data_IF_373617067335
#
_entry.id   IF_373617067335
#
_cell.length_a   1.000
_cell.length_b   1.000
_cell.length_c   1.000
_cell.angle_alpha   90.00
_cell.angle_beta   90.00
_cell.angle_gamma   90.00
#
_symmetry.space_group_name_H-M   'P 1'
#
loop_
_entity.id
_entity.type
_entity.pdbx_description
1 polymer ?
#
# COMPACT_ATOMS: atom_id res chain seq x y z
N UNK A 1 8.09 -21.32 19.89
CA UNK A 1 7.38 -20.79 19.04
C UNK A 1 6.65 -19.59 19.61
N UNK A 2 7.26 -18.66 19.58
CA UNK A 2 6.59 -17.57 19.90
C UNK A 2 5.02 -17.05 19.66
N UNK A 3 4.08 -16.81 20.25
CA UNK A 3 2.78 -16.89 19.43
C UNK A 3 2.79 -15.41 18.48
N UNK A 4 1.93 -15.43 17.52
CA UNK A 4 1.36 -13.97 16.69
C UNK A 4 0.93 -12.96 17.60
N UNK A 5 1.98 -12.04 17.77
CA UNK A 5 1.94 -10.77 18.55
C UNK A 5 1.21 -9.82 17.62
N UNK A 6 0.00 -9.17 17.25
CA UNK A 6 -0.74 -8.27 16.53
C UNK A 6 -0.12 -7.28 16.86
N UNK A 7 0.41 -6.72 18.23
CA UNK A 7 1.42 -5.61 18.21
C UNK A 7 2.46 -5.44 17.29
N UNK A 8 3.10 -6.18 16.83
CA UNK A 8 4.41 -5.99 16.07
C UNK A 8 3.38 -5.85 14.51
N UNK A 9 2.41 -7.28 14.36
CA UNK A 9 1.13 -6.12 13.01
C UNK A 9 1.08 -4.51 12.98
N UNK A 10 1.04 -4.31 13.91
CA UNK A 10 0.77 -2.75 14.25
C UNK A 10 1.92 -1.84 13.87
N UNK A 11 3.22 -2.03 14.11
CA UNK A 11 3.76 -1.49 13.71
C UNK A 11 4.48 -1.64 12.27
N UNK A 12 4.08 -2.60 10.98
CA UNK A 12 3.86 -2.86 9.75
C UNK A 12 2.68 -3.04 9.05
N UNK A 13 2.26 -2.04 8.43
CA UNK A 13 1.57 -1.94 7.81
C UNK A 13 0.94 -3.05 6.42
N UNK A 14 0.70 -4.23 6.17
CA UNK A 14 0.89 -5.04 5.61
C UNK A 14 0.00 -4.46 4.46
N UNK A 15 -0.83 -3.48 4.21
CA UNK A 15 -1.29 -3.09 2.80
C UNK A 15 -1.16 -1.65 2.48
N UNK A 16 -0.40 -0.84 3.05
CA UNK A 16 0.43 0.29 2.66
C UNK A 16 1.80 0.54 2.80
N UNK A 17 2.58 0.68 1.44
CA UNK A 17 4.16 1.44 1.93
C UNK A 17 4.01 2.51 2.23
N UNK A 18 5.09 2.76 3.37
CA UNK A 18 5.34 3.82 3.97
C UNK A 18 6.52 4.49 3.09
N UNK A 19 6.12 5.57 2.97
CA UNK A 19 7.78 6.86 2.50
C UNK A 19 8.93 6.05 2.61
N UNK A 20 9.88 5.62 2.13
CA UNK A 20 11.08 5.78 2.08
C UNK A 20 11.82 7.22 1.93
N UNK A 21 12.65 7.20 2.92
CA UNK A 21 13.36 8.65 3.37
C UNK A 21 13.55 9.54 2.36
N UNK A 22 13.81 10.46 2.04
CA UNK A 22 14.33 12.11 1.37
C UNK A 22 15.67 11.59 -0.11
N UNK A 23 16.01 10.54 0.17
CA UNK A 23 17.03 10.17 -0.53
C UNK A 23 17.01 10.36 -2.47
N UNK A 24 15.46 10.15 -2.39
CA UNK A 24 14.79 10.50 -3.80
C UNK A 24 14.78 11.86 -4.72
N UNK A 25 14.80 12.77 -3.89
CA UNK A 25 14.92 14.42 -4.19
C UNK A 25 15.85 14.56 -5.13
N UNK A 26 17.34 14.15 -4.28
CA UNK A 26 18.06 14.74 -5.63
C UNK A 26 18.65 14.25 -6.75
N UNK A 27 18.30 13.09 -6.97
CA UNK A 27 17.83 12.29 -8.08
C UNK A 27 16.43 12.37 -9.44
N UNK A 28 15.94 13.54 -9.27
CA UNK A 28 14.74 13.54 -9.58
C UNK A 28 15.15 13.83 -11.13
N UNK A 29 16.24 14.84 -11.63
CA UNK A 29 17.04 14.67 -12.56
C UNK A 29 17.35 13.85 -13.51
N UNK A 30 16.99 12.53 -13.13
CA UNK A 30 17.25 11.36 -13.72
C UNK A 30 16.62 10.95 -13.84
N UNK A 31 15.23 10.55 -13.84
CA UNK A 31 13.91 9.90 -13.92
C UNK A 31 13.19 11.23 -14.99
N UNK A 32 12.25 9.78 -16.00
CA UNK A 32 11.29 10.67 -16.66
C UNK A 32 9.74 10.56 -15.69
N UNK A 33 9.74 12.50 -15.94
CA UNK A 33 8.35 13.07 -15.11
C UNK A 33 7.09 12.35 -15.79
N UNK A 34 5.91 11.62 -14.80
CA UNK A 34 5.01 11.64 -15.66
C UNK A 34 3.68 12.00 -14.82
N UNK A 35 2.32 12.21 -15.23
CA UNK A 35 1.47 12.92 -14.91
C UNK A 35 0.23 11.23 -14.87
N UNK A 36 -0.32 11.29 -13.81
CA UNK A 36 -1.44 10.27 -14.23
C UNK A 36 -2.98 10.46 -13.34
N UNK A 37 -4.32 10.32 -14.20
CA UNK A 37 -5.06 11.34 -13.72
C UNK A 37 -5.91 9.73 -12.71
N UNK A 38 -6.67 9.83 -11.84
CA UNK A 38 -7.47 9.00 -11.29
C UNK A 38 -7.83 8.03 -12.06
N UNK A 39 -7.91 6.82 -12.00
CA UNK A 39 -7.84 5.56 -12.56
C UNK A 39 -7.26 4.67 -13.71
N UNK A 40 -6.31 5.60 -13.99
CA UNK A 40 -5.68 5.11 -15.14
C UNK A 40 -4.81 4.31 -14.55
N UNK A 41 -4.42 3.05 -15.54
CA UNK A 41 -3.75 1.93 -15.14
C UNK A 41 -2.35 2.84 -15.38
N UNK A 42 -1.56 2.86 -15.09
CA UNK A 42 -0.01 3.55 -14.66
C UNK A 42 0.85 2.51 -15.79
N UNK A 43 1.11 0.98 -15.29
CA UNK A 43 1.26 0.10 -15.51
C UNK A 43 0.44 -1.42 -15.71
N UNK A 44 0.50 -2.55 -16.39
CA UNK A 44 -0.10 -3.62 -16.47
C UNK A 44 0.93 -4.79 -16.26
N UNK A 45 -0.34 -5.64 -15.82
CA UNK A 45 0.53 -7.20 -15.83
C UNK A 45 0.74 -7.96 -16.98
N UNK A 46 1.87 -8.20 -17.48
CA UNK A 46 2.35 -9.20 -18.54
C UNK A 46 3.18 -7.86 -19.51
N UNK A 47 2.87 -6.75 -19.10
CA UNK A 47 3.60 -5.69 -20.14
C UNK A 47 5.05 -5.77 -19.80
N UNK A 48 5.74 -5.57 -20.40
CA UNK A 48 7.50 -5.03 -20.05
C UNK A 48 7.73 -3.90 -19.45
N UNK A 49 8.74 -4.03 -18.21
CA UNK A 49 8.80 -2.51 -17.51
C UNK A 49 9.38 -1.79 -17.69
N UNK A 50 9.40 -0.65 -18.13
CA UNK A 50 9.99 0.21 -18.72
C UNK A 50 11.37 0.64 -17.54
N UNK A 51 10.55 0.70 -16.08
CA UNK A 51 11.60 0.95 -15.23
C UNK A 51 10.87 0.88 -13.90
N UNK A 52 11.71 1.78 -12.69
CA UNK A 52 10.99 2.09 -11.54
C UNK A 52 10.32 2.74 -10.99
N UNK A 53 9.43 3.45 -10.49
CA UNK A 53 7.94 4.17 -10.19
C UNK A 53 8.14 4.87 -9.21
N UNK A 54 9.08 6.16 -8.79
CA UNK A 54 8.89 6.49 -7.83
C UNK A 54 7.56 7.53 -7.63
N UNK A 55 7.03 7.16 -7.00
CA UNK A 55 5.83 7.75 -6.64
C UNK A 55 5.77 9.03 -5.44
N UNK A 56 5.73 10.18 -6.03
CA UNK A 56 6.31 11.29 -5.52
C UNK A 56 5.07 11.53 -5.03
N UNK A 57 4.06 11.83 -5.47
CA UNK A 57 2.77 12.11 -4.29
C UNK A 57 1.22 11.40 -5.48
N UNK A 58 0.87 11.61 -4.52
CA UNK A 58 -0.95 10.25 -4.90
C UNK A 58 -0.83 9.26 -4.51
N UNK A 59 -1.50 8.35 -4.61
CA UNK A 59 -1.93 7.02 -3.90
C UNK A 59 -1.63 6.18 -5.20
N UNK A 60 -1.11 4.92 -5.45
CA UNK A 60 -1.58 4.12 -6.52
C UNK A 60 -1.56 2.23 -5.54
N UNK A 61 -2.83 1.91 -6.37
CA UNK A 61 -2.78 0.52 -6.20
C UNK A 61 -2.14 -0.85 -6.84
N UNK A 62 -1.41 -1.46 -6.26
CA UNK A 62 -1.05 -2.62 -6.96
C UNK A 62 -1.86 -3.88 -6.45
N UNK A 63 -2.34 -4.44 -7.93
CA UNK A 63 -3.43 -5.32 -7.64
C UNK A 63 -2.98 -6.79 -8.96
N UNK A 64 -3.68 -7.69 -8.46
CA UNK A 64 -3.14 -8.71 -9.29
C UNK A 64 -5.21 -9.02 -9.65
N UNK A 65 -5.13 -10.09 -10.75
CA UNK A 65 -6.67 -10.37 -11.32
C UNK A 65 -6.21 -12.12 -11.78
N UNK A 66 -7.38 -13.37 -10.83
CA UNK A 66 -7.39 -14.59 -11.18
C UNK A 66 -7.99 -14.87 -12.87
N UNK A 67 -8.03 -15.76 -13.06
CA UNK A 67 -8.68 -15.95 -14.03
C UNK A 67 -9.86 -15.77 -14.30
N UNK A 68 -10.70 -15.85 -13.32
CA UNK A 68 -12.31 -15.78 -13.18
C UNK A 68 -12.62 -14.18 -13.34
N UNK A 69 -11.12 -13.22 -13.33
CA UNK A 69 -11.57 -11.74 -13.24
C UNK A 69 -11.92 -11.00 -11.88
N UNK A 70 -11.37 -12.12 -10.95
CA UNK A 70 -11.74 -11.69 -9.37
C UNK A 70 -10.50 -10.33 -9.14
N UNK A 71 -10.52 -9.59 -8.72
CA UNK A 71 -9.35 -8.91 -8.27
C UNK A 71 -9.21 -8.77 -6.98
N UNK A 72 -7.74 -8.67 -6.67
CA UNK A 72 -7.05 -8.65 -5.37
C UNK A 72 -5.92 -7.50 -5.20
N UNK A 73 -6.33 -6.65 -4.66
CA UNK A 73 -4.87 -5.72 -4.21
C UNK A 73 -4.56 -6.24 -3.42
N UNK A 74 -2.67 -6.08 -3.64
CA UNK A 74 -1.74 -6.43 -2.93
C UNK A 74 -1.24 -5.33 -2.17
N UNK A 75 -0.96 -4.04 -2.66
CA UNK A 75 -0.64 -3.28 -1.85
C UNK A 75 -1.27 -1.57 -2.03
N UNK A 76 -1.20 -0.78 -1.40
CA UNK A 76 -1.05 0.47 -1.77
C UNK A 76 -0.21 1.31 -1.53
N UNK A 77 0.32 2.18 -2.31
CA UNK A 77 1.77 2.70 -2.38
C UNK A 77 1.13 4.29 -2.34
N UNK A 78 1.67 5.21 -1.41
CA UNK A 78 1.66 6.60 -1.18
C UNK A 78 2.56 7.19 -1.23
N UNK A 79 2.26 8.60 -1.95
CA UNK A 79 3.92 9.31 -1.80
C UNK A 79 4.76 8.61 -0.97
N UNK A 80 6.06 9.16 -1.63
CA UNK A 80 7.06 9.04 -1.61
C UNK A 80 7.60 7.43 -1.58
N UNK A 81 6.84 6.75 -2.39
CA UNK A 81 7.09 5.03 -2.65
C UNK A 81 7.98 4.58 -3.62
N UNK A 82 8.46 3.73 -3.95
CA UNK A 82 8.87 3.09 -5.04
C UNK A 82 8.58 1.66 -5.38
N UNK A 83 7.81 1.49 -6.61
CA UNK A 83 7.52 0.56 -7.23
C UNK A 83 7.93 -0.52 -8.26
N UNK A 84 8.06 -1.21 -8.60
CA UNK A 84 8.20 -2.14 -9.96
C UNK A 84 9.66 -2.58 -9.72
N UNK A 85 10.72 -2.01 -8.52
CA UNK A 85 11.89 -2.27 -8.77
C UNK A 85 12.54 -3.50 -9.03
N UNK A 86 11.75 -4.50 -8.53
CA UNK A 86 12.24 -6.48 -8.37
C UNK A 86 11.78 -6.53 -9.85
N UNK A 87 11.28 -5.64 -10.52
CA UNK A 87 10.88 -6.64 -12.07
C UNK A 87 11.83 -5.67 -12.97
N UNK A 88 12.66 -4.14 -12.35
CA UNK A 88 13.35 -3.36 -13.35
C UNK A 88 14.94 -4.50 -13.17
N UNK A 89 15.23 -4.77 -11.76
CA UNK A 89 16.95 -5.22 -11.63
C UNK A 89 16.67 -6.72 -12.14
N UNK A 90 15.24 -7.80 -12.02
CA UNK A 90 15.75 -8.95 -12.29
C UNK A 90 15.02 -9.27 -14.07
N UNK A 91 15.16 -8.19 -15.37
CA UNK A 91 14.69 -8.11 -16.59
C UNK A 91 13.28 -8.97 -16.15
N UNK A 92 12.14 -8.97 -15.67
CA UNK A 92 10.91 -9.69 -15.43
C UNK A 92 9.61 -8.38 -15.95
N UNK A 93 9.05 -9.20 -16.54
CA UNK A 93 7.79 -8.66 -16.98
C UNK A 93 6.89 -8.10 -15.93
N UNK A 94 6.13 -7.04 -16.00
CA UNK A 94 5.33 -6.64 -14.78
C UNK A 94 4.63 -8.10 -14.18
N UNK A 95 4.42 -8.87 -13.03
CA UNK A 95 3.62 -9.30 -12.49
C UNK A 95 2.03 -8.72 -12.32
N UNK A 96 1.95 -7.39 -12.28
CA UNK A 96 0.63 -6.76 -11.55
C UNK A 96 0.39 -5.79 -11.96
N UNK A 97 -0.59 -5.12 -12.10
CA UNK A 97 -1.37 -3.80 -12.56
C UNK A 97 -1.22 -2.74 -11.57
N UNK A 98 -0.79 -1.57 -11.70
CA UNK A 98 -0.48 -0.53 -11.64
C UNK A 98 -1.33 0.77 -11.54
N UNK A 99 -2.40 0.95 -10.80
CA UNK A 99 -3.75 1.95 -10.97
C UNK A 99 -3.78 2.98 -9.62
N UNK A 100 -3.48 4.02 -10.30
CA UNK A 100 -3.97 5.62 -9.86
C UNK A 100 -5.03 5.50 -9.27
N UNK A 101 -5.01 5.63 -7.79
CA UNK A 101 -6.44 5.63 -6.54
C UNK A 101 -6.58 7.60 -6.64
N UNK A 102 -5.73 8.13 -7.26
CA UNK A 102 -5.11 9.49 -6.65
C UNK A 102 -5.11 10.20 -8.19
N UNK A 103 -4.85 11.58 -8.44
CA UNK A 103 -4.02 11.97 -9.25
C UNK A 103 -2.87 11.83 -8.60
N UNK A 104 -1.54 11.18 -9.69
CA UNK A 104 0.16 10.60 -9.48
C UNK A 104 0.70 11.41 -9.92
N UNK A 105 1.72 11.95 -9.42
CA UNK A 105 2.79 12.34 -10.00
C UNK A 105 4.09 11.34 -9.62
N UNK A 106 4.96 11.01 -10.73
CA UNK A 106 5.96 9.53 -10.82
C UNK A 106 7.17 10.35 -11.52
N UNK A 107 8.17 9.79 -11.10
CA UNK A 107 9.41 9.62 -11.54
C UNK A 107 9.48 7.81 -12.11
N UNK A 108 9.96 7.44 -13.18
CA UNK A 108 10.33 6.62 -14.31
C UNK A 108 12.09 6.51 -14.43
N UNK A 109 12.70 5.81 -13.25
CA UNK A 109 14.02 5.30 -13.73
C UNK A 109 14.13 4.09 -14.48
N UNK A 110 14.45 4.35 -15.38
CA UNK A 110 15.21 2.74 -16.63
C UNK A 110 16.32 2.11 -15.65
N UNK A 111 16.22 0.62 -16.06
CA UNK A 111 17.09 -0.30 -16.00
C UNK A 111 18.49 0.31 -16.05
N UNK A 112 19.00 1.03 -17.04
CA UNK A 112 20.16 1.57 -17.20
C UNK A 112 20.46 2.42 -16.33
N UNK A 113 20.07 3.57 -16.14
CA UNK A 113 19.99 4.90 -15.17
C UNK A 113 19.90 3.85 -13.57
N UNK A 114 19.11 3.39 -13.72
CA UNK A 114 19.84 2.07 -12.37
C UNK A 114 21.01 1.59 -12.31
N UNK A 115 20.87 0.78 -12.87
CA UNK A 115 22.46 -0.22 -12.78
C UNK A 115 23.68 0.95 -13.07
N UNK A 116 23.58 1.38 -14.06
CA UNK A 116 25.20 1.81 -14.45
C UNK A 116 25.24 3.52 -13.35
N UNK A 117 24.11 4.49 -13.24
CA UNK A 117 23.97 5.70 -12.44
C UNK A 117 24.08 5.48 -11.45
N UNK A 118 22.93 4.96 -10.82
CA UNK A 118 22.52 5.37 -9.71
C UNK A 118 23.18 4.57 -8.56
N UNK A 119 22.98 3.01 -8.66
CA UNK A 119 22.98 2.30 -7.56
C UNK A 119 24.54 1.90 -7.56
N UNK A 120 25.62 2.49 -8.84
CA UNK A 120 26.73 2.64 -8.04
C UNK A 120 27.32 4.10 -7.99
N UNK A 121 27.10 5.11 -8.62
CA UNK A 121 27.50 6.77 -7.91
C UNK A 121 26.68 7.23 -6.66
N UNK A 122 25.29 6.36 -6.17
CA UNK A 122 24.58 6.69 -5.17
C UNK A 122 24.72 5.97 -4.29
N UNK A 123 25.56 5.80 -3.11
CA UNK A 123 25.60 4.45 -2.02
C UNK A 123 24.25 4.78 -1.29
N UNK A 124 23.42 5.95 -1.16
CA UNK A 124 21.91 6.19 -0.21
C UNK A 124 20.80 5.55 -1.29
N UNK A 125 20.90 5.77 -2.34
CA UNK A 125 19.90 5.09 -3.65
C UNK A 125 20.40 3.12 -3.37
N UNK A 126 21.24 3.34 -3.34
CA UNK A 126 21.39 1.48 -2.94
C UNK A 126 20.95 1.06 -1.59
N UNK A 127 21.54 1.86 -0.76
CA UNK A 127 20.36 1.26 0.58
C UNK A 127 19.34 1.59 0.84
N UNK A 128 18.32 2.36 0.08
CA UNK A 128 17.02 2.79 0.41
C UNK A 128 16.56 1.50 -0.63
N UNK A 129 17.28 0.97 -1.76
CA UNK A 129 16.49 0.04 -2.76
C UNK A 129 16.74 -1.03 -1.69
N UNK A 130 17.65 -1.53 -1.08
CA UNK A 130 17.86 -2.73 -0.31
C UNK A 130 16.93 -2.36 0.60
N UNK A 131 16.81 -1.42 1.62
CA UNK A 131 15.27 -1.01 2.44
C UNK A 131 14.57 -1.32 2.28
N UNK A 132 14.01 -1.04 0.59
CA UNK A 132 12.25 -1.08 -0.24
C UNK A 132 12.46 -2.47 -0.48
N UNK A 133 13.18 -3.73 -0.50
CA UNK A 133 12.73 -4.90 -0.55
C UNK A 133 12.61 -5.32 0.26
N UNK A 134 13.41 -5.38 1.48
CA UNK A 134 13.12 -5.72 2.86
C UNK A 134 12.17 -5.64 3.60
N UNK A 135 11.78 -4.13 2.75
CA UNK A 135 10.04 -3.79 3.47
C UNK A 135 9.06 -4.58 2.97
N UNK A 136 8.75 -4.78 1.87
CA UNK A 136 8.62 -5.35 1.08
C UNK A 136 7.96 -7.04 1.54
N UNK A 137 9.14 -7.67 1.81
CA UNK A 137 9.25 -9.26 2.48
C UNK A 137 8.46 -8.86 3.72
N UNK A 138 8.69 -7.42 4.61
CA UNK A 138 7.98 -7.57 6.05
C UNK A 138 6.54 -7.19 6.02
N UNK A 139 6.27 -6.66 5.04
CA UNK A 139 4.63 -6.53 4.53
C UNK A 139 3.74 -7.90 3.94
N UNK A 140 4.44 -8.35 3.05
CA UNK A 140 4.10 -9.48 2.42
C UNK A 140 3.79 -10.98 3.74
N UNK A 141 4.99 -10.92 5.09
CA UNK A 141 4.81 -11.75 6.11
C UNK A 141 3.56 -11.43 6.76
N UNK A 142 3.58 -10.09 7.10
CA UNK A 142 2.19 -9.35 7.71
C UNK A 142 1.23 -9.25 7.01
N UNK A 143 1.07 -9.55 5.80
CA UNK A 143 -0.60 -9.69 5.07
C UNK A 143 -0.44 -11.32 5.24
N UNK A 144 0.29 -11.99 5.60
CA UNK A 144 -0.40 -13.77 5.29
C UNK A 144 -0.40 -14.34 6.96
N UNK A 145 0.10 -13.63 7.85
CA UNK A 145 -0.18 -13.55 9.27
C UNK A 145 -1.52 -13.13 9.56
N UNK A 146 -2.13 -11.77 8.92
CA UNK A 146 -2.98 -11.00 8.98
C UNK A 146 -4.26 -11.78 8.45
N UNK A 147 -4.10 -12.43 7.37
CA UNK A 147 -4.86 -13.37 6.74
C UNK A 147 -5.58 -14.73 7.42
N UNK A 148 -4.11 -15.46 7.74
CA UNK A 148 -4.25 -16.41 8.83
C UNK A 148 -5.16 -16.73 9.94
N UNK A 149 -4.99 -16.03 10.54
CA UNK A 149 -5.10 -15.29 12.20
C UNK A 149 -6.41 -14.38 12.49
N UNK A 150 -6.64 -13.48 11.91
CA UNK A 150 -7.59 -12.81 12.28
C UNK A 150 -8.73 -12.59 11.21
N UNK A 151 -9.95 -12.70 12.09
CA UNK A 151 -11.37 -12.61 11.46
C UNK A 151 -11.41 -11.53 10.75
N UNK A 152 -12.21 -11.68 9.92
CA UNK A 152 -13.01 -10.72 8.93
C UNK A 152 -13.54 -9.13 9.53
N UNK A 153 -13.56 -9.36 11.14
CA UNK A 153 -13.98 -7.66 11.68
C UNK A 153 -12.90 -7.30 12.22
N UNK A 154 -11.78 -8.05 12.85
CA UNK A 154 -10.71 -7.65 13.28
C UNK A 154 -9.35 -7.09 11.95
N UNK A 155 -9.33 -7.80 11.39
CA UNK A 155 -8.70 -7.28 9.90
C UNK A 155 -9.39 -5.99 9.47
N UNK A 156 -10.76 -5.60 9.45
CA UNK A 156 -11.00 -4.33 9.19
C UNK A 156 -10.87 -3.24 9.87
N UNK A 157 -11.11 -3.04 11.08
CA UNK A 157 -10.27 -2.75 12.24
C UNK A 157 -9.07 -2.49 11.97
N UNK A 158 -8.11 -3.27 12.14
CA UNK A 158 -6.91 -2.78 11.54
C UNK A 158 -6.66 -2.08 10.78
N UNK A 159 -7.01 -2.09 8.97
CA UNK A 159 -6.77 -1.89 7.90
C UNK A 159 -7.46 -0.59 8.21
N UNK A 160 -8.54 0.04 8.81
CA UNK A 160 -8.89 1.43 9.35
C UNK A 160 -8.04 2.37 10.09
N UNK A 161 -7.61 1.61 11.54
CA UNK A 161 -6.01 1.93 11.98
C UNK A 161 -5.30 2.52 11.40
N UNK A 162 -4.65 1.82 10.58
CA UNK A 162 -3.52 2.18 9.65
C UNK A 162 -3.70 3.09 8.73
N UNK A 163 -5.11 2.75 8.11
CA UNK A 163 -5.74 4.30 7.31
C UNK A 163 -5.66 5.31 7.90
N UNK A 164 -5.92 5.28 9.11
CA UNK A 164 -5.77 6.95 10.17
C UNK A 164 -4.38 7.26 10.47
N UNK A 165 -3.83 6.57 10.32
CA UNK A 165 -2.39 6.74 10.75
C UNK A 165 -1.70 7.16 9.62
N UNK A 166 -1.93 6.53 8.72
CA UNK A 166 -1.30 6.93 6.93
C UNK A 166 -1.90 8.22 6.75
N UNK A 167 -3.25 8.84 6.89
CA UNK A 167 -4.37 10.08 7.10
C UNK A 167 -3.28 11.14 7.21
N UNK A 168 -3.06 11.01 8.97
CA UNK A 168 -2.33 11.59 10.05
C UNK A 168 -1.08 12.43 9.53
N UNK A 169 -0.57 11.16 8.94
CA UNK A 169 1.48 11.74 8.77
C UNK A 169 1.13 11.92 6.91
N UNK A 170 -0.27 12.25 6.51
CA UNK A 170 -0.22 12.62 5.41
C UNK A 170 -0.08 14.38 5.05
N UNK A 171 0.93 14.59 4.68
CA UNK A 171 0.48 16.57 4.59
C UNK A 171 -0.10 16.76 3.36
N UNK A 172 -0.49 16.06 2.44
CA UNK A 172 -0.93 16.18 1.32
C UNK A 172 -2.69 15.23 1.38
N UNK A 173 -3.79 16.01 1.03
CA UNK A 173 -4.99 15.56 1.00
C UNK A 173 -5.02 14.42 -0.01
N UNK A 174 -4.28 14.60 -1.01
CA UNK A 174 -4.02 13.40 -2.45
C UNK A 174 -3.80 12.47 -1.44
N UNK A 175 -2.82 11.91 -0.65
CA UNK A 175 -2.13 10.54 -0.04
C UNK A 175 -2.79 10.37 0.92
N UNK A 176 -4.65 11.12 1.20
CA UNK A 176 -5.64 10.68 2.55
C UNK A 176 -6.38 9.02 1.88
N UNK A 177 -5.88 8.01 2.35
CA UNK A 177 -6.22 6.34 1.88
C UNK A 177 -7.65 6.19 2.45
N UNK A 178 -8.10 6.99 3.54
CA UNK A 178 -9.58 7.06 3.84
C UNK A 178 -10.59 7.39 2.57
N UNK A 179 -9.96 8.01 1.68
CA UNK A 179 -11.19 7.80 0.88
C UNK A 179 -11.81 6.52 0.00
N UNK A 180 -11.05 5.39 0.52
CA UNK A 180 -11.23 4.36 -0.20
C UNK A 180 -12.99 3.84 -0.38
N UNK A 181 -13.67 3.14 -1.19
CA UNK A 181 -15.11 2.37 -1.35
C UNK A 181 -14.80 1.62 -0.57
N UNK A 182 -15.76 0.57 0.38
CA UNK A 182 -16.26 -0.50 0.67
C UNK A 182 -15.88 -1.95 -0.10
N UNK A 183 -15.71 -1.11 -1.58
CA UNK A 183 -15.32 -2.43 -2.71
C UNK A 183 -13.90 -2.79 -2.51
N UNK A 184 -13.33 -1.20 -2.56
CA UNK A 184 -11.80 -0.81 -2.60
C UNK A 184 -11.21 -1.62 -1.32
N UNK A 185 -11.98 -1.16 -0.39
CA UNK A 185 -11.26 -1.87 1.20
C UNK A 185 -11.54 -3.52 1.12
N UNK A 186 -12.36 -4.03 0.31
CA UNK A 186 -12.67 -5.91 0.31
C UNK A 186 -11.96 -5.88 -0.49
N UNK A 187 -11.20 -5.42 -1.86
CA UNK A 187 -10.30 -5.83 -2.46
C UNK A 187 -8.71 -6.66 -2.25
N UNK A 188 -8.67 -4.89 -1.29
CA UNK A 188 -7.54 -4.97 -0.14
C UNK A 188 -7.10 -6.21 1.01
N UNK A 189 -8.29 -6.50 1.49
CA UNK A 189 -8.96 -7.53 2.46
C UNK A 189 -9.12 -8.91 1.71
N UNK A 190 -9.07 -8.90 0.51
CA UNK A 190 -9.50 -10.38 0.47
C UNK A 190 -10.48 -10.38 0.86
N UNK A 191 -11.87 -10.02 0.70
CA UNK A 191 -13.11 -9.93 1.53
C UNK A 191 -14.28 -9.68 0.45
N UNK A 192 -15.62 -10.49 1.28
CA UNK A 192 -16.72 -9.69 0.20
C UNK A 192 -17.36 -8.54 0.28
N UNK A 193 -17.61 -8.21 -0.58
CA UNK A 193 -17.58 -6.30 -0.25
C UNK A 193 -19.07 -6.18 1.10
N UNK A 194 -19.82 -7.18 1.16
CA UNK A 194 -21.26 -7.67 2.21
C UNK A 194 -20.14 -7.51 3.42
N UNK A 195 -19.43 -8.23 4.19
CA UNK A 195 -18.37 -8.40 4.52
C UNK A 195 -18.15 -7.22 5.63
N UNK A 196 -16.82 -6.59 4.99
CA UNK A 196 -16.76 -5.46 5.16
C UNK A 196 -17.69 -4.48 5.61
N UNK A 197 -18.70 -4.21 4.53
CA UNK A 197 -19.75 -3.38 5.04
C UNK A 197 -20.64 -3.57 6.31
N UNK A 198 -20.87 -4.84 6.54
CA UNK A 198 -20.99 -5.17 7.89
C UNK A 198 -20.05 -4.71 9.11
N UNK A 199 -19.08 -5.35 9.21
CA UNK A 199 -17.96 -4.83 9.77
C UNK A 199 -17.84 -3.69 10.00
N UNK A 200 -17.83 -2.47 9.30
CA UNK A 200 -17.96 -1.01 9.28
C UNK A 200 -19.34 -0.56 10.31
N UNK A 201 -20.44 -1.18 9.99
CA UNK A 201 -21.50 -1.22 10.12
C UNK A 201 -21.56 -0.97 11.47
N UNK A 202 -20.78 -2.30 12.35
CA UNK A 202 -20.68 -2.65 13.49
C UNK A 202 -20.27 -1.86 14.20
N UNK A 203 -18.83 -1.51 14.16
CA UNK A 203 -17.66 -0.22 14.47
C UNK A 203 -18.62 0.80 14.29
N UNK A 204 -19.15 1.23 13.44
CA UNK A 204 -20.28 2.89 13.45
C UNK A 204 -21.36 2.74 14.75
N UNK A 205 -22.09 1.58 14.83
CA UNK A 205 -22.54 1.25 16.06
C UNK A 205 -22.24 1.06 17.46
N UNK A 206 -21.20 1.09 17.94
CA UNK A 206 -20.32 1.13 18.61
C UNK A 206 -19.69 2.53 18.98
N UNK A 207 -19.44 3.43 18.04
CA UNK A 207 -19.22 4.32 18.12
C UNK A 207 -17.72 4.59 17.41
N UNK A 208 -17.31 4.26 17.19
CA UNK A 208 -15.32 3.55 16.70
C UNK A 208 -15.56 4.70 15.78
N UNK A 209 -15.90 4.32 14.21
CA UNK A 209 -16.11 5.29 13.30
C UNK A 209 -17.30 6.07 13.17
N UNK A 210 -17.46 6.75 11.98
CA UNK A 210 -18.39 7.56 11.26
C UNK A 210 -18.55 7.73 9.82
N UNK A 211 -19.09 8.57 9.19
CA UNK A 211 -19.52 8.47 7.51
C UNK A 211 -19.78 7.79 7.08
N UNK A 212 -19.90 7.60 5.95
CA UNK A 212 -20.66 6.65 4.78
C UNK A 212 -19.56 6.32 3.50
N UNK A 213 -19.64 7.61 2.98
CA UNK A 213 -19.10 7.93 1.92
C UNK A 213 -17.32 8.26 2.23
N UNK A 214 -17.00 8.71 3.05
CA UNK A 214 -15.74 9.37 4.00
C UNK A 214 -15.60 8.49 5.08
N UNK A 215 -15.11 7.79 5.53
CA UNK A 215 -14.83 7.11 6.86
C UNK A 215 -14.07 7.66 7.82
N UNK A 216 -14.24 8.28 8.98
CA UNK A 216 -13.78 8.85 10.10
C UNK A 216 -13.46 7.46 11.20
N UNK A 217 -12.23 8.26 11.49
CA UNK A 217 -11.87 7.21 12.60
C UNK A 217 -12.41 8.11 13.85
N UNK A 218 -13.42 7.79 14.96
CA UNK A 218 -13.47 8.37 16.06
C UNK A 218 -12.67 7.97 17.72
N UNK A 219 -12.34 6.54 17.29
CA UNK A 219 -11.28 6.45 18.70
C UNK A 219 -10.27 5.29 17.95
N UNK A 220 -9.35 5.58 17.53
CA UNK A 220 -8.06 5.11 16.90
C UNK A 220 -7.96 3.34 17.88
N UNK A 221 -8.05 3.92 19.46
CA UNK A 221 -7.42 3.26 20.44
C UNK A 221 -8.36 1.78 20.38
N UNK A 222 -9.74 1.90 20.72
CA UNK A 222 -10.76 1.15 20.11
C UNK A 222 -11.05 0.21 18.93
N UNK A 223 -10.27 0.76 18.00
CA UNK A 223 -10.12 0.23 16.78
C UNK A 223 -9.30 -1.19 17.06
N UNK A 224 -7.87 -0.47 17.57
CA UNK A 224 -7.04 -1.74 18.14
C UNK A 224 -7.66 -2.95 19.12
N UNK A 225 -8.51 -2.44 19.74
CA UNK A 225 -9.12 -3.10 21.42
C UNK A 225 -10.02 -4.39 20.30
N UNK A 226 -10.31 -3.78 19.28
CA UNK A 226 -11.23 -4.44 18.62
C UNK A 226 -10.66 -5.92 17.53
N UNK A 227 -9.27 -5.49 17.20
CA UNK A 227 -8.35 -6.25 17.18
C UNK A 227 -8.26 -7.50 17.84
N UNK A 228 -7.51 -6.65 18.87
CA UNK A 228 -7.03 -7.94 20.17
C UNK A 228 -8.26 -8.78 20.96
N UNK A 229 -9.36 -7.96 20.48
CA UNK A 229 -10.86 -8.90 21.19
C UNK A 229 -10.97 -10.38 20.48
N UNK A 230 -10.75 -10.62 19.23
CA UNK A 230 -10.62 -11.20 18.49
C UNK A 230 -9.87 -12.52 18.72
N UNK A 231 -8.71 -12.18 18.99
CA UNK A 231 -7.85 -13.66 20.00
C UNK A 231 -7.85 -14.52 20.80
N UNK A 232 -9.10 -13.66 21.95
CA UNK A 232 -9.68 -14.53 23.15
C UNK A 232 -10.94 -15.58 22.67
#
# INVERSE_FOLDING_TARGET
IVPYNPEAALSLSPWISFPLEAVWTPIFSFGKHFRWTEGVEIFRAGDPMPGAYFIRRGIAKLATTNSEGKLRTLCLYAGQSIVGIHAVLNSAPNLHTLTALTPCDTYVYDRRTLEEVLIPHYPEVSLAVIRCLAAVNVHMSAQLETIAFLPARARTALFLHQMHEASARAADPYNDPLRLSHQSIADVLGLHRTTVSQAIADLRREGIVTGTRRLRVLSPERLLEAVFAAER
#
